data_IF_140319647543
#
_entry.id   IF_140319647543
#
_cell.length_a   1.000
_cell.length_b   1.000
_cell.length_c   1.000
_cell.angle_alpha   90.00
_cell.angle_beta   90.00
_cell.angle_gamma   90.00
#
_symmetry.space_group_name_H-M   'P 1'
#
loop_
_entity.id
_entity.type
_entity.pdbx_description
1 polymer ?
#
# COMPACT_ATOMS: atom_id res chain seq x y z
N UNK A 1 7.43 24.08 -35.95
CA UNK A 1 6.07 24.62 -36.18
C UNK A 1 5.97 26.15 -35.39
N UNK A 2 5.97 27.36 -36.79
CA UNK A 2 5.74 28.78 -36.06
C UNK A 2 4.49 28.85 -35.91
N UNK A 3 4.67 29.47 -34.13
CA UNK A 3 3.51 30.75 -33.73
C UNK A 3 3.63 31.49 -33.77
N UNK A 4 2.53 32.25 -34.44
CA UNK A 4 2.80 33.80 -34.22
C UNK A 4 2.56 34.47 -33.16
N UNK A 5 3.36 35.55 -32.40
CA UNK A 5 3.01 36.03 -31.49
C UNK A 5 3.94 36.97 -30.68
N UNK A 6 4.51 37.49 -30.11
CA UNK A 6 5.59 37.77 -28.85
C UNK A 6 4.99 37.82 -27.57
N UNK A 7 4.95 36.22 -27.34
CA UNK A 7 5.11 35.82 -26.17
C UNK A 7 6.96 35.18 -26.07
N UNK A 8 7.22 35.88 -24.23
CA UNK A 8 8.68 35.27 -23.77
C UNK A 8 8.70 34.25 -24.30
N UNK A 9 9.46 33.06 -24.84
CA UNK A 9 10.10 32.35 -24.77
C UNK A 9 10.54 32.04 -23.54
N UNK A 10 9.88 31.39 -22.24
CA UNK A 10 10.16 31.09 -20.92
C UNK A 10 11.21 29.80 -20.98
N UNK A 11 12.94 30.50 -21.34
CA UNK A 11 13.55 29.31 -21.66
C UNK A 11 14.08 29.08 -19.80
N UNK A 12 13.78 27.88 -19.59
CA UNK A 12 14.52 27.08 -18.48
C UNK A 12 15.61 26.90 -18.26
N UNK A 13 16.81 27.71 -18.76
CA UNK A 13 18.12 27.42 -18.85
C UNK A 13 18.76 28.50 -17.15
N UNK A 14 17.87 29.06 -16.98
CA UNK A 14 19.01 29.79 -15.63
C UNK A 14 18.14 29.56 -14.22
N UNK A 15 18.82 29.46 -13.59
CA UNK A 15 18.15 28.92 -12.18
C UNK A 15 18.96 29.66 -10.90
N UNK A 16 18.07 30.05 -10.20
CA UNK A 16 19.07 30.85 -9.18
C UNK A 16 18.20 30.48 -7.91
N UNK A 17 18.65 30.10 -6.96
CA UNK A 17 18.87 29.43 -5.68
C UNK A 17 17.87 30.34 -5.15
N UNK A 18 16.66 30.32 -3.67
CA UNK A 18 16.15 30.81 -2.84
C UNK A 18 16.68 30.74 -1.83
N UNK A 19 16.99 32.25 -0.61
CA UNK A 19 17.42 32.53 0.44
C UNK A 19 17.24 31.25 1.75
N UNK A 20 15.44 31.43 0.84
CA UNK A 20 14.46 30.04 1.93
C UNK A 20 14.39 29.01 1.07
N UNK A 21 14.65 27.90 2.13
CA UNK A 21 13.92 26.13 1.64
C UNK A 21 12.80 26.37 1.87
N UNK A 22 12.15 25.44 0.38
CA UNK A 22 10.62 25.86 0.35
C UNK A 22 10.02 24.85 1.31
N UNK A 23 10.17 23.87 1.81
CA UNK A 23 10.01 23.29 3.19
C UNK A 23 11.00 22.61 3.80
N UNK A 24 11.02 22.51 5.30
CA UNK A 24 12.24 21.85 5.62
C UNK A 24 11.64 21.10 7.15
N UNK A 25 12.59 19.89 7.58
CA UNK A 25 12.02 19.54 8.96
C UNK A 25 13.37 18.83 9.66
N UNK A 26 13.35 19.34 10.87
CA UNK A 26 14.82 18.86 11.74
C UNK A 26 14.45 17.28 12.04
N UNK A 27 15.63 16.76 12.29
CA UNK A 27 16.25 15.15 12.44
C UNK A 27 15.85 14.42 11.47
N UNK A 28 15.29 14.57 9.89
CA UNK A 28 14.53 13.73 9.33
C UNK A 28 16.09 13.23 8.09
N UNK A 29 16.88 13.93 8.33
CA UNK A 29 18.44 13.63 7.40
C UNK A 29 18.13 13.76 5.89
N UNK A 30 18.81 13.39 4.81
CA UNK A 30 18.64 13.73 4.13
C UNK A 30 16.92 13.12 2.78
N UNK A 31 16.47 14.72 2.54
CA UNK A 31 15.41 13.95 1.48
C UNK A 31 15.76 13.45 0.25
N UNK A 32 15.20 12.45 -0.25
CA UNK A 32 15.69 12.33 -1.84
C UNK A 32 14.24 12.40 -2.34
N UNK A 33 14.36 12.02 -3.48
CA UNK A 33 13.23 11.51 -4.11
C UNK A 33 11.83 12.26 -4.42
N UNK A 34 12.29 13.78 -3.71
CA UNK A 34 11.09 14.78 -4.09
C UNK A 34 10.21 14.80 -5.01
N UNK A 35 8.55 15.46 -4.74
CA UNK A 35 8.02 15.54 -5.59
C UNK A 35 6.82 16.19 -4.96
N UNK A 36 6.11 17.18 -5.85
CA UNK A 36 5.71 18.07 -5.06
C UNK A 36 4.37 18.63 -6.35
N UNK A 37 2.98 18.39 -5.87
CA UNK A 37 1.84 18.45 -6.72
C UNK A 37 0.70 19.13 -6.42
N UNK A 38 -0.37 19.78 -7.31
CA UNK A 38 -1.29 19.78 -7.34
C UNK A 38 -2.28 18.19 -6.79
N UNK A 39 -3.40 18.41 -5.75
CA UNK A 39 -4.58 17.28 -5.90
C UNK A 39 -5.62 18.02 -5.68
N UNK A 40 -6.64 17.68 -5.95
CA UNK A 40 -8.35 18.10 -6.07
C UNK A 40 -9.17 17.93 -4.77
N UNK A 41 -9.43 18.35 -4.13
CA UNK A 41 -10.40 18.64 -3.07
C UNK A 41 -11.92 17.73 -3.52
N UNK A 42 -12.45 17.40 -4.83
CA UNK A 42 -12.75 16.81 -4.88
C UNK A 42 -13.25 15.76 -6.05
N UNK A 43 -13.67 14.19 -6.64
CA UNK A 43 -13.49 13.51 -6.99
C UNK A 43 -11.93 12.63 -7.18
N UNK A 44 -12.01 12.28 -8.13
CA UNK A 44 -10.51 11.17 -8.32
C UNK A 44 -9.34 11.84 -9.18
N UNK A 45 -10.36 12.95 -9.89
CA UNK A 45 -9.16 13.32 -11.29
C UNK A 45 -8.06 14.28 -10.50
N UNK A 46 -7.19 13.74 -11.11
CA UNK A 46 -5.61 14.26 -11.36
C UNK A 46 -5.43 16.15 -11.65
N UNK A 47 -4.86 16.76 -11.49
CA UNK A 47 -4.53 18.04 -12.00
C UNK A 47 -3.13 18.13 -12.14
N UNK A 48 -3.23 18.94 -13.44
CA UNK A 48 -1.81 19.15 -14.25
C UNK A 48 -0.94 20.34 -13.04
N UNK A 49 0.57 20.36 -13.11
CA UNK A 49 1.45 20.40 -11.85
C UNK A 49 1.19 21.87 -11.90
N UNK A 50 1.19 22.90 -13.04
CA UNK A 50 0.71 24.54 -13.39
C UNK A 50 -0.89 24.33 -12.67
N UNK A 51 -1.53 23.97 -12.35
CA UNK A 51 -2.68 24.39 -11.47
C UNK A 51 -2.81 24.46 -10.31
N UNK A 52 -1.88 25.80 -9.91
CA UNK A 52 -1.83 26.39 -8.69
C UNK A 52 -2.62 27.34 -8.02
N UNK A 53 -3.62 27.86 -9.22
CA UNK A 53 -4.94 28.87 -8.49
C UNK A 53 -5.96 28.26 -8.83
N UNK A 54 -6.63 28.27 -7.36
CA UNK A 54 -7.74 27.25 -7.21
C UNK A 54 -8.31 27.04 -6.01
N UNK A 55 -9.65 27.48 -5.64
CA UNK A 55 -10.17 27.55 -4.22
C UNK A 55 -10.71 25.95 -3.85
N UNK A 56 -10.38 24.58 -4.65
CA UNK A 56 -10.21 23.19 -4.60
C UNK A 56 -9.23 22.56 -4.88
N UNK A 57 -8.02 23.03 -4.93
CA UNK A 57 -6.93 22.61 -4.90
C UNK A 57 -6.16 22.43 -3.09
N UNK A 58 -5.75 21.30 -2.87
CA UNK A 58 -4.52 20.60 -2.32
C UNK A 58 -2.71 20.97 -2.90
N UNK A 59 -1.97 20.70 -1.68
CA UNK A 59 -0.83 20.08 -2.24
C UNK A 59 -0.52 19.30 -1.78
N UNK A 60 0.41 18.16 -2.16
CA UNK A 60 1.08 17.49 -1.78
C UNK A 60 2.50 17.21 -1.74
N UNK A 61 3.11 17.47 -0.42
CA UNK A 61 4.83 17.50 -0.58
C UNK A 61 5.09 16.14 -0.08
N UNK A 62 5.58 15.09 -1.09
CA UNK A 62 6.77 14.00 -0.68
C UNK A 62 7.91 14.05 -0.76
N UNK A 63 8.35 12.91 0.16
CA UNK A 63 10.20 13.11 0.18
C UNK A 63 10.51 11.65 0.84
N UNK A 64 11.67 11.38 0.31
CA UNK A 64 12.12 10.04 0.31
C UNK A 64 12.97 9.62 1.66
N UNK A 65 12.57 9.97 2.61
CA UNK A 65 13.93 10.43 3.74
C UNK A 65 15.02 8.70 3.92
N UNK A 66 16.20 9.20 3.84
CA UNK A 66 17.27 8.13 3.49
C UNK A 66 17.87 7.55 4.32
N UNK A 67 17.18 8.30 5.98
CA UNK A 67 17.41 7.20 7.24
C UNK A 67 16.45 6.47 7.54
N UNK A 68 15.07 5.92 7.00
CA UNK A 68 14.38 5.55 7.27
C UNK A 68 14.09 4.35 6.65
N UNK A 69 14.43 4.54 5.01
CA UNK A 69 14.23 3.96 3.91
C UNK A 69 12.56 3.82 3.44
N UNK A 70 11.78 4.89 3.94
CA UNK A 70 10.42 4.95 3.86
C UNK A 70 9.98 6.39 2.56
N UNK A 71 8.97 6.35 2.14
CA UNK A 71 8.06 7.28 1.18
C UNK A 71 7.53 8.42 2.37
N UNK A 72 7.70 9.74 2.60
CA UNK A 72 6.44 10.05 3.17
C UNK A 72 5.96 11.03 2.51
N UNK A 73 4.59 11.03 2.70
CA UNK A 73 3.77 12.69 2.41
C UNK A 73 3.30 13.55 3.32
N UNK A 74 2.76 14.98 2.71
CA UNK A 74 2.49 15.66 3.93
C UNK A 74 1.25 16.22 2.90
N UNK A 75 0.01 16.66 3.23
CA UNK A 75 -1.07 17.91 2.51
C UNK A 75 -0.88 18.81 3.22
N UNK A 76 -0.76 19.76 2.16
CA UNK A 76 -1.37 21.14 2.83
C UNK A 76 -1.28 22.23 1.76
N UNK A 77 -1.48 23.87 1.53
CA UNK A 77 -1.66 24.56 1.47
C UNK A 77 -0.41 25.24 0.64
N UNK A 78 -0.16 25.61 -0.67
CA UNK A 78 0.85 26.29 -0.87
C UNK A 78 0.53 27.83 -1.15
N UNK A 79 1.16 28.81 -1.40
CA UNK A 79 1.40 30.46 -1.29
C UNK A 79 2.29 30.51 -2.32
N UNK A 80 1.70 30.71 -3.30
CA UNK A 80 2.34 30.97 -4.99
C UNK A 80 3.16 32.61 -4.39
N UNK A 81 2.86 33.72 -3.82
CA UNK A 81 3.20 34.79 -3.59
C UNK A 81 4.63 34.89 -2.67
N UNK A 82 4.33 33.72 -2.17
CA UNK A 82 5.44 33.67 -0.96
C UNK A 82 6.41 32.39 -1.13
N UNK A 83 6.43 31.66 -1.85
CA UNK A 83 6.84 30.67 -2.30
C UNK A 83 6.72 29.51 -1.20
N UNK A 84 5.58 29.30 -0.56
CA UNK A 84 6.00 28.56 0.72
C UNK A 84 4.10 27.73 0.77
N UNK A 85 5.32 26.61 1.33
CA UNK A 85 4.59 24.99 1.40
C UNK A 85 3.73 25.10 2.60
N UNK A 86 2.43 24.99 3.39
CA UNK A 86 2.02 24.91 4.70
C UNK A 86 1.50 23.96 5.13
N UNK A 87 1.58 23.13 5.58
CA UNK A 87 0.92 21.91 6.32
C UNK A 87 -0.38 22.07 6.84
N UNK A 88 -1.26 21.34 6.44
CA UNK A 88 -3.01 20.78 7.28
C UNK A 88 -2.61 20.93 8.79
N UNK A 89 -2.90 22.06 9.60
CA UNK A 89 -3.00 21.70 10.97
C UNK A 89 -2.94 20.71 12.03
N UNK A 90 -3.68 19.90 11.15
CA UNK A 90 -3.64 17.92 12.15
C UNK A 90 -2.50 17.09 11.44
N UNK A 91 -1.55 17.80 10.55
CA UNK A 91 -0.50 16.90 9.28
C UNK A 91 0.65 16.59 10.26
N UNK A 92 0.70 15.65 10.58
CA UNK A 92 2.61 14.95 11.49
C UNK A 92 3.32 15.01 10.09
N UNK A 93 4.80 15.34 10.33
CA UNK A 93 5.52 16.04 9.15
C UNK A 93 6.81 15.34 9.60
N UNK A 94 7.50 14.45 8.44
CA UNK A 94 8.77 13.92 8.51
C UNK A 94 8.66 12.42 8.56
N UNK A 95 9.25 11.97 9.78
CA UNK A 95 9.12 10.12 9.56
C UNK A 95 7.86 9.45 10.54
N UNK A 96 6.95 10.33 11.25
CA UNK A 96 5.84 9.95 11.76
C UNK A 96 4.49 10.41 10.72
N UNK A 97 4.74 11.11 9.15
CA UNK A 97 3.86 11.45 7.82
C UNK A 97 3.23 10.37 7.68
N UNK A 98 2.46 10.39 6.60
CA UNK A 98 1.45 9.71 5.93
C UNK A 98 2.64 8.95 4.90
N UNK A 99 2.40 7.79 4.24
CA UNK A 99 3.31 6.87 3.49
C UNK A 99 2.12 6.62 2.30
N UNK A 100 2.79 6.65 1.12
CA UNK A 100 1.82 5.94 0.08
C UNK A 100 1.43 3.98 0.43
N UNK A 101 2.71 3.86 0.64
CA UNK A 101 2.69 2.17 1.09
C UNK A 101 3.63 1.96 2.41
N UNK A 102 3.16 1.22 2.95
CA UNK A 102 3.69 1.08 4.48
C UNK A 102 4.94 -0.40 4.38
N UNK A 103 5.23 -0.96 2.84
CA UNK A 103 6.46 -1.64 2.85
C UNK A 103 7.37 -1.04 1.78
N UNK A 104 7.91 -1.87 1.25
CA UNK A 104 8.88 -1.89 0.24
C UNK A 104 8.19 -0.87 -0.75
N UNK A 105 8.38 0.12 -0.70
CA UNK A 105 8.37 0.93 -1.64
C UNK A 105 9.47 2.35 -1.54
N UNK A 106 9.65 2.58 -2.29
CA UNK A 106 10.96 3.68 -2.04
C UNK A 106 10.97 4.89 -3.56
N UNK A 107 11.46 5.94 -3.42
CA UNK A 107 12.07 6.89 -4.66
C UNK A 107 10.80 7.31 -5.24
N UNK A 108 9.87 7.13 -4.99
CA UNK A 108 8.19 7.29 -5.88
C UNK A 108 7.93 8.28 -6.59
N UNK A 109 7.86 8.63 -7.22
CA UNK A 109 7.53 10.16 -8.39
C UNK A 109 5.96 10.00 -8.81
N UNK A 110 5.28 10.92 -9.04
CA UNK A 110 3.90 11.17 -10.15
C UNK A 110 4.58 11.64 -11.09
N UNK A 111 3.50 11.57 -11.79
CA UNK A 111 3.25 12.16 -12.92
C UNK A 111 1.56 12.33 -13.52
N UNK A 112 1.70 13.19 -14.11
CA UNK A 112 0.03 13.72 -14.23
C UNK A 112 -0.24 12.84 -16.15
N UNK A 113 -1.02 12.05 -16.09
CA UNK A 113 -1.68 11.23 -17.02
C UNK A 113 -3.14 12.17 -17.76
N UNK A 114 -2.67 13.38 -18.62
CA UNK A 114 -3.76 14.18 -19.50
C UNK A 114 -4.60 13.21 -20.14
N UNK A 115 -4.55 11.75 -20.54
CA UNK A 115 -5.43 11.59 -21.46
C UNK A 115 -6.33 10.60 -20.63
N UNK A 116 -6.00 10.13 -19.47
CA UNK A 116 -7.27 9.82 -18.31
C UNK A 116 -7.25 10.81 -17.09
N UNK A 117 -6.79 12.26 -17.08
CA UNK A 117 -6.92 13.14 -16.43
C UNK A 117 -6.78 12.64 -14.69
N UNK A 118 -5.79 11.47 -14.48
CA UNK A 118 -5.33 11.21 -13.63
C UNK A 118 -3.87 11.09 -12.84
N UNK A 119 -3.76 11.29 -11.66
CA UNK A 119 -2.10 11.38 -11.44
C UNK A 119 -1.57 9.98 -11.09
N UNK A 120 -0.80 9.33 -11.59
CA UNK A 120 -0.33 7.90 -11.75
C UNK A 120 1.03 8.43 -10.64
N UNK A 121 1.61 7.40 -10.28
CA UNK A 121 2.59 7.32 -8.81
C UNK A 121 3.19 5.87 -9.40
N UNK A 122 4.62 6.06 -9.37
CA UNK A 122 6.00 4.75 -9.43
C UNK A 122 6.34 4.47 -8.58
N UNK A 123 6.56 3.76 -7.92
CA UNK A 123 7.95 3.69 -7.05
C UNK A 123 8.91 2.63 -7.11
N UNK A 124 10.00 2.34 -6.57
CA UNK A 124 10.85 1.30 -6.84
C UNK A 124 10.52 0.47 -5.58
N UNK A 125 10.87 -1.11 -5.71
CA UNK A 125 10.80 -1.78 -4.70
C UNK A 125 12.17 -2.58 -4.88
N UNK A 126 13.12 -2.59 -3.79
CA UNK A 126 14.37 -3.34 -3.83
C UNK A 126 14.06 -4.98 -3.57
N UNK A 127 15.34 -5.59 -3.51
CA UNK A 127 14.88 -7.11 -3.11
C UNK A 127 15.36 -7.53 -1.42
N UNK A 128 14.62 -8.25 -1.02
CA UNK A 128 14.31 -8.68 0.21
C UNK A 128 15.22 -10.25 0.26
N UNK A 129 15.81 -10.57 -1.01
CA UNK A 129 16.93 -11.28 -0.64
C UNK A 129 18.44 -11.20 -0.18
N UNK A 130 19.52 -12.25 -0.10
CA UNK A 130 20.80 -12.25 -0.49
C UNK A 130 21.25 -11.07 -1.63
N UNK A 131 22.97 -10.64 -0.92
CA UNK A 131 23.74 -10.07 -2.30
C UNK A 131 24.35 -11.48 -3.62
N UNK A 132 24.27 -12.59 -3.00
CA UNK A 132 24.68 -13.72 -3.29
C UNK A 132 23.62 -13.88 -4.59
N UNK A 133 21.99 -13.91 -3.80
CA UNK A 133 20.77 -14.07 -4.85
C UNK A 133 21.08 -13.56 -5.66
N UNK A 134 21.01 -11.95 -5.34
CA UNK A 134 20.88 -11.03 -6.59
C UNK A 134 21.68 -11.59 -7.47
N UNK A 135 23.43 -11.72 -7.47
CA UNK A 135 24.18 -11.85 -8.59
C UNK A 135 23.70 -13.32 -8.88
N UNK A 136 23.81 -13.94 -8.49
CA UNK A 136 23.32 -15.26 -8.93
C UNK A 136 22.05 -15.32 -9.76
N UNK A 137 20.74 -14.76 -9.66
CA UNK A 137 19.48 -14.84 -10.22
C UNK A 137 20.21 -13.46 -11.90
N UNK A 138 20.92 -12.44 -11.64
CA UNK A 138 21.37 -11.64 -12.68
C UNK A 138 20.62 -10.07 -12.52
N UNK A 139 19.97 -9.96 -11.29
CA UNK A 139 18.92 -8.58 -11.88
C UNK A 139 18.51 -8.72 -10.31
N UNK A 140 18.13 -6.87 -9.91
CA UNK A 140 18.26 -6.31 -8.83
C UNK A 140 16.86 -5.62 -9.15
N UNK A 141 15.78 -5.26 -8.37
CA UNK A 141 15.14 -4.52 -7.87
C UNK A 141 13.78 -4.46 -8.83
N UNK A 142 12.24 -4.17 -8.40
CA UNK A 142 11.31 -4.05 -9.26
C UNK A 142 10.61 -2.97 -9.64
N UNK A 143 9.32 -2.44 -10.17
CA UNK A 143 8.82 -1.32 -10.09
C UNK A 143 7.19 -2.03 -9.83
N UNK A 144 6.70 -1.98 -8.74
CA UNK A 144 5.35 -2.31 -8.38
C UNK A 144 4.25 -1.76 -9.42
N UNK A 145 3.08 -2.01 -9.57
CA UNK A 145 2.11 -1.79 -10.35
C UNK A 145 1.95 -0.28 -10.34
N UNK A 146 1.78 0.58 -11.64
CA UNK A 146 1.37 2.03 -11.25
C UNK A 146 0.29 2.32 -10.42
N UNK A 147 0.40 3.57 -9.81
CA UNK A 147 -1.17 3.57 -8.65
C UNK A 147 -1.53 5.34 -9.28
N UNK A 148 -2.67 4.71 -9.40
CA UNK A 148 -3.55 5.90 -9.12
C UNK A 148 -3.66 6.74 -7.86
N UNK A 149 -3.50 7.84 -7.58
CA UNK A 149 -3.64 8.90 -6.32
C UNK A 149 -4.94 9.62 -6.26
N UNK A 150 -5.00 10.34 -5.45
CA UNK A 150 -6.30 11.01 -5.42
C UNK A 150 -6.57 10.75 -3.77
N UNK A 151 -7.09 12.39 -3.50
CA UNK A 151 -8.10 12.44 -1.93
C UNK A 151 -8.79 12.14 -1.45
N UNK A 152 -8.55 11.30 -0.57
CA UNK A 152 -9.64 10.61 0.55
C UNK A 152 -10.86 12.09 0.36
N UNK A 153 -12.42 11.58 0.63
CA UNK A 153 -13.11 11.96 0.82
C UNK A 153 -13.22 13.19 2.17
N UNK A 154 -12.49 12.42 3.17
CA UNK A 154 -12.10 12.89 4.74
C UNK A 154 -11.05 14.11 4.53
N UNK A 155 -10.03 14.12 3.42
CA UNK A 155 -8.90 15.33 3.02
C UNK A 155 -8.28 15.30 4.01
N UNK A 156 -7.71 14.09 4.34
CA UNK A 156 -6.98 13.84 6.02
C UNK A 156 -5.33 12.60 5.00
N UNK A 157 -5.97 12.13 3.75
CA UNK A 157 -4.92 11.40 3.28
C UNK A 157 -4.97 11.39 2.04
N UNK A 158 -4.41 10.54 0.91
CA UNK A 158 -4.64 10.23 -0.25
C UNK A 158 -4.73 8.41 -0.38
N UNK A 159 -5.70 7.83 -1.13
CA UNK A 159 -6.05 7.18 -1.78
C UNK A 159 -5.53 6.46 -2.69
N UNK A 160 -4.89 5.80 -2.98
CA UNK A 160 -3.60 4.75 -4.05
C UNK A 160 -4.51 3.68 -4.12
N UNK A 161 -4.62 3.39 -5.34
CA UNK A 161 -4.86 2.39 -5.75
C UNK A 161 -4.24 1.65 -7.20
N UNK A 162 -4.70 0.55 -7.69
CA UNK A 162 -3.85 -0.22 -9.08
C UNK A 162 -4.68 1.11 -10.33
N UNK A 163 -3.41 1.41 -11.24
CA UNK A 163 -4.16 2.01 -12.52
C UNK A 163 -5.27 0.54 -13.27
N UNK A 164 -6.77 0.95 -13.76
CA UNK A 164 -7.46 -0.14 -14.00
C UNK A 164 -6.77 -0.61 -15.02
N UNK A 165 -5.47 -0.52 -15.59
CA UNK A 165 -5.30 -1.17 -17.35
C UNK A 165 -4.94 -2.51 -16.90
N UNK A 166 -4.14 -2.76 -15.23
CA UNK A 166 -3.95 -3.97 -14.92
C UNK A 166 -4.88 -5.11 -15.01
N UNK A 167 -6.28 -4.54 -15.19
CA UNK A 167 -7.43 -5.87 -15.02
C UNK A 167 -7.46 -6.02 -16.58
N UNK A 168 -7.08 -5.72 -17.21
CA UNK A 168 -7.11 -6.33 -18.50
C UNK A 168 -6.04 -7.64 -18.87
N UNK A 169 -5.18 -7.89 -17.39
CA UNK A 169 -4.87 -8.72 -17.75
C UNK A 169 -5.42 -9.87 -16.91
N UNK A 170 -6.68 -9.78 -16.03
CA UNK A 170 -7.49 -11.03 -16.04
C UNK A 170 -8.37 -11.88 -16.25
N UNK A 171 -7.53 -13.07 -16.39
CA UNK A 171 -8.12 -13.94 -17.21
C UNK A 171 -9.13 -15.12 -16.13
N UNK A 172 -8.86 -16.43 -16.39
CA UNK A 172 -9.74 -17.45 -15.48
C UNK A 172 -10.09 -16.86 -14.43
N UNK A 173 -11.30 -16.54 -13.92
CA UNK A 173 -11.93 -16.13 -12.78
C UNK A 173 -12.36 -17.15 -11.54
N UNK A 174 -12.16 -17.21 -10.57
CA UNK A 174 -13.07 -18.04 -9.30
C UNK A 174 -13.68 -16.96 -8.39
N UNK A 175 -15.02 -17.31 -8.00
CA UNK A 175 -15.70 -16.38 -7.13
C UNK A 175 -16.13 -17.35 -5.66
N UNK A 176 -16.42 -16.68 -4.45
CA UNK A 176 -16.78 -17.32 -3.41
C UNK A 176 -18.08 -16.14 -2.85
N UNK A 177 -18.98 -16.56 -2.27
CA UNK A 177 -19.89 -16.06 -1.96
C UNK A 177 -20.89 -16.36 -0.45
N UNK A 178 -20.59 -15.68 0.86
CA UNK A 178 -20.79 -15.83 2.18
C UNK A 178 -20.20 -17.25 2.39
N UNK A 179 -19.21 -17.11 2.73
CA UNK A 179 -18.14 -18.04 3.05
C UNK A 179 -17.84 -17.71 4.37
N UNK A 180 -18.53 -18.82 5.52
CA UNK A 180 -18.17 -18.37 6.90
C UNK A 180 -16.69 -18.69 7.42
N UNK A 181 -15.24 -18.15 8.22
CA UNK A 181 -14.20 -19.09 8.70
C UNK A 181 -14.17 -18.72 10.26
N UNK A 182 -14.43 -20.09 10.85
CA UNK A 182 -14.80 -19.80 11.83
C UNK A 182 -12.79 -20.13 12.32
N UNK A 183 -12.84 -19.60 13.60
CA UNK A 183 -11.74 -19.70 14.41
C UNK A 183 -10.86 -21.10 13.75
N UNK A 184 -9.80 -20.41 13.12
CA UNK A 184 -8.49 -21.86 13.04
C UNK A 184 -8.66 -22.23 11.86
N UNK A 185 -10.31 -21.87 11.06
CA UNK A 185 -10.67 -22.41 9.51
C UNK A 185 -9.29 -21.75 8.13
N UNK A 186 -9.00 -22.36 7.38
CA UNK A 186 -8.17 -22.20 6.57
C UNK A 186 -8.55 -22.82 5.47
N UNK A 187 -9.32 -21.88 4.25
CA UNK A 187 -10.03 -21.98 3.21
C UNK A 187 -9.19 -22.12 1.90
N UNK A 188 -8.90 -23.05 1.37
CA UNK A 188 -8.29 -22.90 0.23
C UNK A 188 -9.03 -21.97 -1.04
N UNK A 189 -8.60 -21.27 -1.56
CA UNK A 189 -9.13 -21.05 -3.36
C UNK A 189 -8.42 -21.73 -4.31
N UNK A 190 -9.04 -22.53 -4.85
CA UNK A 190 -8.71 -23.50 -5.57
C UNK A 190 -8.92 -22.22 -7.05
N UNK A 191 -8.52 -23.34 -8.12
CA UNK A 191 -8.56 -22.99 -9.73
C UNK A 191 -7.43 -21.74 -10.04
N UNK A 192 -7.42 -21.36 -9.31
CA UNK A 192 -6.19 -20.29 -9.74
C UNK A 192 -4.61 -20.28 -9.64
N UNK A 193 -3.73 -19.61 -10.46
CA UNK A 193 -2.37 -19.71 -10.48
C UNK A 193 -2.28 -18.81 -9.80
N UNK A 194 -2.13 -19.43 -8.39
CA UNK A 194 -1.82 -18.42 -7.21
C UNK A 194 -0.82 -17.47 -7.09
N UNK A 195 0.77 -18.10 -7.73
CA UNK A 195 1.47 -17.30 -8.24
C UNK A 195 1.58 -16.01 -8.73
N UNK A 196 0.42 -16.04 -9.58
CA UNK A 196 0.41 -14.61 -9.97
C UNK A 196 -1.26 -14.28 -10.67
N UNK A 197 -1.29 -13.59 -9.51
CA UNK A 197 -3.36 -13.05 -9.22
C UNK A 197 -3.59 -11.99 -9.11
N UNK A 198 -5.04 -11.92 -9.03
CA UNK A 198 -5.50 -10.78 -8.26
C UNK A 198 -6.77 -11.09 -7.89
N UNK A 199 -6.78 -10.55 -6.02
CA UNK A 199 -7.63 -11.19 -5.61
C UNK A 199 -8.12 -9.97 -4.88
N UNK A 200 -9.54 -10.01 -4.55
CA UNK A 200 -10.45 -8.98 -4.14
C UNK A 200 -11.06 -9.88 -3.14
N UNK A 201 -11.16 -9.29 -1.91
CA UNK A 201 -12.13 -10.07 -0.53
C UNK A 201 -13.03 -8.99 0.09
N UNK A 202 -14.23 -9.04 0.29
CA UNK A 202 -14.99 -8.26 1.19
C UNK A 202 -15.14 -9.10 2.30
N UNK A 203 -14.58 -8.91 3.80
CA UNK A 203 -14.96 -9.90 4.82
C UNK A 203 -16.07 -8.86 5.63
N UNK A 204 -16.88 -9.66 6.16
CA UNK A 204 -17.50 -9.12 6.96
C UNK A 204 -17.44 -9.92 8.75
N UNK A 205 -17.75 -9.21 9.69
CA UNK A 205 -18.14 -9.55 11.23
C UNK A 205 -18.94 -9.16 11.88
N UNK A 206 -20.07 -10.27 12.29
CA UNK A 206 -21.10 -9.97 13.05
C UNK A 206 -21.69 -8.77 13.92
N UNK A 207 -20.18 -8.67 15.10
CA UNK A 207 -19.84 -7.64 16.10
C UNK A 207 -18.59 -7.33 16.41
N UNK A 208 -18.37 -5.96 16.63
CA UNK A 208 -16.85 -5.25 17.26
C UNK A 208 -16.87 -5.67 18.58
N UNK A 209 -17.94 -6.63 19.26
CA UNK A 209 -17.80 -6.75 20.72
C UNK A 209 -16.72 -7.40 21.41
N UNK A 210 -16.01 -8.69 20.08
CA UNK A 210 -14.82 -9.33 20.38
C UNK A 210 -13.75 -8.77 19.93
N UNK A 211 -13.27 -7.40 19.38
CA UNK A 211 -12.05 -6.80 19.37
C UNK A 211 -11.41 -6.95 21.02
N UNK A 212 -10.24 -6.91 20.51
CA UNK A 212 -9.41 -6.90 21.81
C UNK A 212 -8.79 -5.57 22.31
N UNK A 213 -8.50 -5.45 23.14
CA UNK A 213 -8.05 -3.88 23.69
C UNK A 213 -6.83 -3.43 23.19
N UNK A 214 -7.17 -2.29 22.95
CA UNK A 214 -5.90 -1.73 22.38
C UNK A 214 -4.86 -1.68 23.87
N UNK A 215 -3.36 -1.88 24.04
CA UNK A 215 -2.53 -1.92 24.79
C UNK A 215 -2.31 -0.53 24.84
N UNK A 216 -2.51 -0.06 26.16
CA UNK A 216 -1.50 1.80 26.14
C UNK A 216 -0.29 1.49 25.88
N UNK A 217 0.40 0.72 25.74
CA UNK A 217 1.95 0.67 25.84
C UNK A 217 2.33 0.59 24.23
N UNK A 218 1.36 0.05 23.38
CA UNK A 218 1.71 0.08 21.80
C UNK A 218 1.33 1.31 21.46
N UNK A 219 1.21 3.14 21.84
CA UNK A 219 1.26 4.04 21.64
C UNK A 219 2.29 4.82 21.33
N UNK A 220 3.70 4.08 21.34
CA UNK A 220 4.94 4.38 21.34
C UNK A 220 5.59 3.29 20.38
N UNK A 221 5.07 2.53 20.06
CA UNK A 221 5.35 1.23 18.86
C UNK A 221 4.27 1.63 17.59
N UNK A 222 5.47 1.70 16.19
CA UNK A 222 4.87 1.45 15.27
C UNK A 222 3.89 0.69 14.52
N UNK A 223 3.01 0.21 13.81
CA UNK A 223 2.23 -0.44 12.89
C UNK A 223 2.68 -1.73 13.21
N UNK A 224 4.42 -1.24 12.21
CA UNK A 224 5.12 -3.08 11.78
C UNK A 224 5.32 -3.49 13.02
N UNK A 225 6.30 -2.86 14.10
CA UNK A 225 6.28 -3.46 15.28
C UNK A 225 5.30 -4.17 16.30
N UNK A 226 3.91 -3.25 16.10
CA UNK A 226 3.18 -4.11 16.60
C UNK A 226 2.55 -5.50 15.88
N UNK A 227 2.60 -5.56 14.43
CA UNK A 227 2.53 -5.81 13.48
C UNK A 227 2.84 -7.70 14.00
N UNK A 228 4.43 -7.65 14.17
CA UNK A 228 5.45 -8.72 14.62
C UNK A 228 5.03 -9.46 15.87
N UNK A 229 4.70 -8.64 16.53
CA UNK A 229 4.34 -9.23 18.04
C UNK A 229 2.93 -9.75 17.67
N UNK A 230 1.88 -9.31 17.04
CA UNK A 230 0.80 -9.43 16.85
C UNK A 230 0.44 -10.15 15.30
N UNK A 231 1.23 -10.83 14.79
CA UNK A 231 1.35 -11.79 13.82
C UNK A 231 0.13 -12.88 13.38
N UNK A 232 0.18 -13.36 12.38
CA UNK A 232 -0.90 -14.36 11.84
C UNK A 232 -1.17 -15.56 12.86
N UNK A 233 -0.07 -16.14 13.39
CA UNK A 233 -0.21 -17.25 14.31
C UNK A 233 -0.70 -16.80 15.94
N UNK A 234 -0.49 -15.62 16.27
CA UNK A 234 -1.28 -15.27 17.35
C UNK A 234 -2.08 -15.19 17.41
N UNK A 235 -3.24 -15.68 17.97
CA UNK A 235 -5.08 -15.80 18.31
C UNK A 235 -5.04 -14.35 18.44
N UNK A 236 -6.40 -14.01 18.44
CA UNK A 236 -7.17 -12.42 18.76
C UNK A 236 -8.79 -12.65 18.93
N UNK A 237 -8.89 -11.48 19.14
CA UNK A 237 -10.39 -11.48 19.23
C UNK A 237 -11.18 -11.38 18.02
N UNK A 238 -10.84 -10.17 17.06
CA UNK A 238 -11.19 -9.92 16.25
C UNK A 238 -10.25 -10.09 14.97
N UNK A 239 -9.92 -10.76 14.45
CA UNK A 239 -8.74 -11.59 13.90
C UNK A 239 -7.32 -11.48 14.69
N UNK A 240 -6.17 -12.53 13.72
CA UNK A 240 -5.91 -12.12 12.58
C UNK A 240 -6.71 -12.43 11.53
N UNK A 241 -7.24 -12.11 10.56
CA UNK A 241 -7.93 -12.46 9.46
C UNK A 241 -8.05 -12.03 8.19
N UNK A 242 -7.39 -12.55 7.29
CA UNK A 242 -7.51 -12.28 5.84
C UNK A 242 -6.97 -13.20 4.65
N UNK A 243 -5.64 -13.35 4.17
CA UNK A 243 -5.50 -14.52 2.73
C UNK A 243 -4.36 -14.68 3.27
N UNK A 244 -3.84 -15.95 3.09
CA UNK A 244 -2.30 -16.42 2.78
C UNK A 244 -1.93 -16.48 1.91
N UNK A 245 -1.10 -15.54 1.01
CA UNK A 245 -0.53 -15.53 -0.22
C UNK A 245 1.06 -16.39 -0.16
N UNK A 246 1.23 -16.96 -1.37
CA UNK A 246 2.26 -17.37 -1.89
C UNK A 246 2.83 -18.53 -1.28
N UNK A 247 1.91 -19.55 -0.82
CA UNK A 247 1.47 -20.82 0.01
C UNK A 247 2.13 -21.79 -0.03
N UNK A 248 2.63 -22.35 0.50
CA UNK A 248 3.09 -24.01 0.13
C UNK A 248 1.48 -24.89 0.26
N UNK A 249 1.31 -26.00 -0.39
CA UNK A 249 0.54 -26.98 0.01
C UNK A 249 0.09 -27.24 1.79
N UNK A 250 1.21 -27.84 2.35
CA UNK A 250 1.40 -27.86 3.89
C UNK A 250 1.35 -26.57 4.84
N UNK A 251 1.63 -25.46 4.15
CA UNK A 251 1.71 -24.02 4.59
C UNK A 251 2.83 -24.25 5.66
N UNK A 252 3.99 -24.44 5.33
CA UNK A 252 5.61 -24.69 5.57
C UNK A 252 5.70 -23.52 5.01
N UNK A 253 5.44 -22.85 3.89
CA UNK A 253 5.42 -21.49 3.69
C UNK A 253 4.24 -20.64 3.30
N UNK A 254 4.08 -19.65 3.76
CA UNK A 254 3.05 -18.77 3.09
C UNK A 254 3.49 -17.29 3.82
N UNK A 255 2.82 -16.02 2.94
CA UNK A 255 2.51 -15.05 3.24
C UNK A 255 1.47 -14.38 4.12
N UNK A 256 1.53 -14.11 4.99
CA UNK A 256 -0.23 -13.63 5.18
C UNK A 256 -0.36 -12.16 5.13
N UNK A 257 -1.17 -11.71 4.59
CA UNK A 257 -2.09 -10.85 4.64
C UNK A 257 -3.41 -10.46 5.45
N UNK A 258 -3.36 -9.80 6.41
CA UNK A 258 -4.69 -9.80 6.94
C UNK A 258 -4.77 -8.47 8.46
N UNK A 259 -6.22 -8.68 8.49
CA UNK A 259 -6.83 -7.60 9.47
C UNK A 259 -6.58 -7.92 11.06
N UNK A 260 -6.84 -7.01 11.84
CA UNK A 260 -6.44 -7.10 13.00
C UNK A 260 -7.32 -5.80 14.26
N UNK A 261 -8.75 -6.36 14.40
CA UNK A 261 -9.18 -4.83 15.19
C UNK A 261 -9.17 -4.87 16.69
N UNK A 262 -8.68 -3.77 17.17
CA UNK A 262 -8.70 -3.70 18.35
C UNK A 262 -9.74 -2.44 18.81
N UNK A 263 -10.42 -2.34 20.21
CA UNK A 263 -10.87 -1.46 21.05
C UNK A 263 -10.01 -0.28 21.50
N UNK A 264 -9.90 0.84 20.64
CA UNK A 264 -8.97 1.74 21.25
C UNK A 264 -10.06 3.15 21.78
N UNK A 265 -9.87 2.83 23.10
CA UNK A 265 -10.96 3.78 23.97
C UNK A 265 -12.50 3.85 23.60
N UNK A 266 -12.90 5.11 23.10
CA UNK A 266 -14.40 4.71 22.47
C UNK A 266 -14.38 4.56 20.92
N UNK A 267 -13.60 4.05 20.48
CA UNK A 267 -13.18 3.55 19.47
C UNK A 267 -12.23 2.38 18.73
N UNK A 268 -12.30 2.43 17.40
CA UNK A 268 -11.63 0.86 16.96
C UNK A 268 -10.08 1.42 16.06
N UNK A 269 -9.50 0.42 16.54
CA UNK A 269 -8.16 1.02 15.93
C UNK A 269 -7.83 -0.46 14.92
N UNK A 270 -8.02 -0.39 13.42
CA UNK A 270 -7.64 -1.24 12.48
C UNK A 270 -6.16 -1.66 12.02
N UNK A 271 -5.73 -2.38 12.49
CA UNK A 271 -4.33 -3.00 11.71
C UNK A 271 -4.10 -3.80 10.77
N UNK A 272 -3.84 -3.01 9.78
CA UNK A 272 -3.36 -4.14 8.24
C UNK A 272 -2.25 -4.57 7.96
N UNK A 273 -1.86 -5.64 8.05
CA UNK A 273 -0.33 -6.78 8.44
C UNK A 273 -0.13 -7.31 6.89
N UNK A 274 1.20 -6.99 6.35
CA UNK A 274 1.40 -8.16 5.84
C UNK A 274 2.90 -8.62 6.20
N UNK A 275 2.96 -9.67 6.80
CA UNK A 275 3.77 -10.31 7.94
C UNK A 275 4.79 -11.44 6.79
N UNK A 276 6.04 -11.27 6.68
CA UNK A 276 6.78 -12.12 5.75
C UNK A 276 7.82 -13.17 6.43
N UNK A 277 7.27 -13.04 7.98
CA UNK A 277 8.11 -13.98 9.09
C UNK A 277 7.74 -15.43 8.35
N UNK A 278 7.16 -15.98 7.66
CA UNK A 278 7.22 -17.62 7.58
C UNK A 278 7.05 -17.64 5.81
N UNK A 279 7.59 -16.45 5.24
CA UNK A 279 7.60 -16.26 3.66
C UNK A 279 8.32 -17.48 3.16
N UNK A 280 9.55 -17.96 3.89
CA UNK A 280 10.47 -18.72 3.46
C UNK A 280 11.34 -19.66 4.03
N UNK A 281 11.69 -20.89 3.88
CA UNK A 281 12.38 -21.71 4.59
C UNK A 281 14.10 -21.10 4.01
N UNK A 282 14.44 -20.49 3.51
CA UNK A 282 15.62 -19.74 3.37
C UNK A 282 16.14 -18.80 4.41
N UNK A 283 17.43 -19.33 5.04
CA UNK A 283 18.10 -18.42 5.77
C UNK A 283 18.75 -17.35 5.61
N UNK A 284 18.43 -16.50 6.31
CA UNK A 284 19.61 -15.17 6.04
C UNK A 284 18.93 -14.02 5.08
N UNK A 285 17.58 -14.45 4.44
CA UNK A 285 16.65 -13.57 3.56
C UNK A 285 16.26 -12.65 4.39
N UNK A 286 16.09 -11.25 4.34
CA UNK A 286 15.04 -10.33 5.00
C UNK A 286 13.53 -10.81 4.78
N UNK A 287 12.78 -10.80 6.17
CA UNK A 287 11.46 -11.05 6.06
C UNK A 287 10.79 -10.05 7.11
N UNK A 288 10.72 -9.20 7.28
CA UNK A 288 10.02 -8.21 7.13
C UNK A 288 8.14 -8.71 7.66
N UNK A 289 7.61 -7.55 8.95
CA UNK A 289 6.40 -7.74 9.18
C UNK A 289 5.83 -6.44 8.67
N UNK A 290 5.31 -5.85 8.10
CA UNK A 290 5.10 -4.70 7.71
C UNK A 290 3.49 -4.41 7.96
N UNK A 291 3.21 -3.03 8.46
CA UNK A 291 1.87 -2.78 8.28
C UNK A 291 1.47 -1.29 8.57
N UNK A 292 -0.36 -0.82 8.79
CA UNK A 292 -0.17 0.10 8.73
C UNK A 292 -1.66 0.24 9.15
N UNK A 293 -2.22 1.43 10.04
CA UNK A 293 -3.45 1.57 10.76
C UNK A 293 -4.42 2.11 9.67
N UNK A 294 -5.03 1.56 9.19
CA UNK A 294 -6.27 1.75 8.48
C UNK A 294 -7.85 2.45 8.89
N UNK A 295 -7.61 4.03 8.46
CA UNK A 295 -8.51 4.84 8.83
C UNK A 295 -10.41 4.46 7.66
N UNK A 296 -11.23 3.35 8.39
CA UNK A 296 -12.34 3.42 7.83
C UNK A 296 -13.52 3.44 9.36
N UNK A 297 -14.68 3.49 8.46
CA UNK A 297 -15.37 3.51 9.19
C UNK A 297 -16.41 2.13 9.23
N UNK A 298 -16.21 1.28 10.71
CA UNK A 298 -16.95 -0.07 10.80
C UNK A 298 -17.72 -0.04 10.88
N UNK A 299 -19.02 1.57 10.83
CA UNK A 299 -20.42 0.73 10.68
C UNK A 299 -21.38 -0.26 9.82
N UNK A 300 -20.66 -0.35 8.91
CA UNK A 300 -20.89 -1.47 7.97
C UNK A 300 -20.10 -3.04 8.40
N UNK A 301 -19.40 -2.78 9.26
CA UNK A 301 -18.86 -4.22 9.94
C UNK A 301 -17.84 -5.32 8.44
N UNK A 302 -17.66 -4.23 7.35
CA UNK A 302 -17.04 -4.95 6.60
C UNK A 302 -15.72 -4.51 6.93
N UNK A 303 -14.90 -4.98 6.37
CA UNK A 303 -13.57 -4.59 5.64
C UNK A 303 -13.21 -5.36 4.24
N UNK A 304 -12.72 -4.56 3.11
CA UNK A 304 -12.15 -5.04 1.91
C UNK A 304 -10.14 -5.31 2.18
N UNK A 305 -10.12 -5.83 1.10
CA UNK A 305 -8.53 -6.39 0.47
C UNK A 305 -8.30 -6.99 -1.04
N UNK A 306 -7.60 -6.05 -1.28
CA UNK A 306 -7.01 -6.41 -2.89
C UNK A 306 -5.95 -6.94 -2.58
N UNK A 307 -5.29 -8.45 -3.48
CA UNK A 307 -4.10 -8.46 -3.38
C UNK A 307 -3.35 -8.64 -4.84
N UNK A 308 -2.74 -8.23 -5.32
CA UNK A 308 -1.80 -8.28 -6.44
C UNK A 308 -0.88 -9.21 -6.29
N UNK A 309 -0.89 -10.34 -6.32
CA UNK A 309 0.31 -11.60 -5.99
C UNK A 309 1.44 -11.67 -7.70
N UNK A 310 2.80 -11.52 -7.44
CA UNK A 310 3.10 -11.73 -9.23
C UNK A 310 4.63 -12.09 -8.50
N UNK A 311 4.87 -13.90 -8.19
CA UNK A 311 6.24 -14.19 -8.08
C UNK A 311 6.60 -14.08 -6.53
N UNK A 312 7.62 -13.02 -6.47
CA UNK A 312 7.81 -12.52 -5.51
C UNK A 312 7.71 -11.14 -5.27
N UNK A 313 6.21 -10.61 -5.54
CA UNK A 313 6.19 -9.67 -5.39
C UNK A 313 4.77 -9.88 -4.90
N UNK A 314 3.83 -9.11 -3.62
CA UNK A 314 2.51 -8.99 -3.34
C UNK A 314 2.23 -7.64 -2.80
N UNK A 315 1.45 -6.65 -3.83
CA UNK A 315 0.83 -5.73 -3.45
C UNK A 315 -0.52 -5.74 -2.51
N UNK A 316 -0.57 -4.88 -1.36
CA UNK A 316 -1.86 -5.44 -0.93
C UNK A 316 -2.37 -4.02 -0.31
N UNK A 317 -3.90 -3.84 -0.79
CA UNK A 317 -4.52 -2.27 -1.28
C UNK A 317 -5.70 -3.03 -0.23
N UNK A 318 -5.67 -2.17 1.11
CA UNK A 318 -6.78 -2.40 2.77
C UNK A 318 -7.71 -1.23 2.15
N UNK A 319 -9.00 -1.77 2.63
CA UNK A 319 -10.18 -0.85 2.47
C UNK A 319 -10.29 0.70 1.28
N UNK A 320 -10.15 -0.28 0.29
CA UNK A 320 -10.08 0.56 -0.87
C UNK A 320 -8.59 1.58 -1.37
N UNK A 321 -7.84 1.27 -1.16
CA UNK A 321 -6.41 1.77 -0.93
C UNK A 321 -6.23 2.44 -0.35
N UNK A 322 -6.80 3.01 1.17
CA UNK A 322 -6.48 3.30 2.19
C UNK A 322 -4.89 3.40 3.03
N UNK A 323 -4.65 2.19 3.13
CA UNK A 323 -3.46 1.54 3.67
C UNK A 323 -2.36 0.40 2.07
N UNK A 324 -1.67 0.89 1.48
CA UNK A 324 -0.98 -0.09 0.58
C UNK A 324 0.49 -0.31 1.35
N UNK A 325 0.12 -1.82 1.18
CA UNK A 325 1.41 -2.73 1.78
C UNK A 325 2.40 -3.44 0.01
N UNK A 326 3.28 -3.01 0.02
CA UNK A 326 4.41 -4.11 -0.97
C UNK A 326 5.35 -5.24 0.38
N UNK A 327 5.25 -6.17 -0.49
CA UNK A 327 6.01 -6.88 0.41
C UNK A 327 6.64 -7.94 -0.59
N UNK A 328 8.24 -7.93 -0.62
CA UNK A 328 9.07 -9.03 -1.70
C UNK A 328 9.47 -10.06 -1.01
N UNK A 329 8.81 -11.64 -1.40
CA UNK A 329 9.14 -12.49 -0.83
C UNK A 329 9.90 -13.83 -1.61
N UNK A 330 9.99 -14.75 -0.82
CA UNK A 330 10.96 -15.53 -1.64
C UNK A 330 11.24 -16.94 -1.26
N UNK A 331 9.84 -17.61 -1.56
CA UNK A 331 9.21 -19.09 -1.01
C UNK A 331 10.65 -19.97 -1.95
N UNK A 332 10.85 -21.10 -1.03
CA UNK A 332 11.11 -22.24 -1.92
C UNK A 332 10.66 -23.73 -2.36
N UNK A 333 9.17 -23.29 -1.48
CA UNK A 333 8.03 -23.96 -1.99
C UNK A 333 7.06 -23.73 -2.70
N UNK A 334 6.69 -22.63 -2.51
CA UNK A 334 5.42 -21.95 -3.17
C UNK A 334 5.92 -20.90 -4.38
N UNK A 335 6.15 -21.46 -5.38
CA UNK A 335 6.72 -21.59 -6.63
C UNK A 335 6.19 -21.89 -7.86
N UNK A 336 6.03 -20.93 -8.55
CA UNK A 336 4.88 -21.52 -9.43
C UNK A 336 3.58 -22.16 -9.64
N UNK A 337 3.15 -23.24 -9.87
CA UNK A 337 1.93 -24.36 -9.26
C UNK A 337 2.22 -25.00 -8.24
N UNK A 338 3.36 -24.70 -7.72
CA UNK A 338 3.02 -24.99 -5.95
C UNK A 338 2.57 -23.87 -5.39
N UNK A 339 2.32 -22.95 -5.45
CA UNK A 339 1.64 -22.32 -4.74
C UNK A 339 0.13 -21.52 -4.85
N UNK A 340 -0.32 -21.73 -3.53
CA UNK A 340 -1.43 -22.01 -3.14
C UNK A 340 -2.19 -20.62 -2.76
N UNK A 341 -3.66 -20.40 -2.65
CA UNK A 341 -3.81 -19.41 -1.78
C UNK A 341 -4.82 -19.87 -0.76
N UNK A 342 -4.22 -19.29 0.11
CA UNK A 342 -6.27 -19.47 1.08
C UNK A 342 -6.35 -18.19 1.72
N UNK A 343 -8.06 -17.72 2.15
CA UNK A 343 -8.42 -17.65 3.09
C UNK A 343 -8.27 -17.77 4.81
N UNK A 344 -8.23 -17.61 5.27
CA UNK A 344 -8.03 -17.54 6.89
C UNK A 344 -8.58 -16.94 8.06
N UNK A 345 -9.11 -17.37 9.36
CA UNK A 345 -8.85 -16.66 10.11
C UNK A 345 -8.74 -17.52 11.47
N UNK A 346 -7.67 -16.59 12.42
CA UNK A 346 -7.47 -17.09 13.77
C UNK A 346 -7.76 -16.16 15.01
N UNK A 347 -8.73 -15.12 14.64
CA UNK A 347 -9.67 -14.87 15.79
C UNK A 347 -10.47 -15.63 16.35
N UNK A 348 -10.83 -14.98 17.64
CA UNK A 348 -12.08 -16.11 18.06
C UNK A 348 -13.45 -15.62 17.51
N UNK A 349 -13.31 -14.16 16.68
CA UNK A 349 -14.70 -13.68 15.79
C UNK A 349 -15.06 -14.82 14.71
N UNK A 350 -15.58 -15.47 14.23
CA UNK A 350 -16.40 -15.89 12.85
C UNK A 350 -16.55 -14.37 11.95
N UNK A 351 -15.55 -14.49 11.11
CA UNK A 351 -15.73 -14.21 10.20
C UNK A 351 -16.52 -14.63 8.92
N UNK A 352 -16.93 -13.36 7.88
CA UNK A 352 -17.91 -14.41 6.52
C UNK A 352 -17.16 -13.55 5.50
N UNK A 353 -16.23 -14.20 4.46
CA UNK A 353 -15.99 -13.89 3.41
C UNK A 353 -17.24 -13.14 2.87
N UNK A 354 -17.92 -11.97 2.51
CA UNK A 354 -19.02 -12.18 1.53
C UNK A 354 -18.97 -11.99 0.21
N UNK A 355 -17.79 -11.79 0.08
CA UNK A 355 -17.49 -11.48 -1.33
C UNK A 355 -16.36 -12.00 -1.61
N UNK A 356 -15.66 -12.68 -2.57
CA UNK A 356 -14.17 -13.11 -3.43
C UNK A 356 -14.47 -13.28 -4.83
N UNK A 357 -13.44 -12.47 -5.29
CA UNK A 357 -13.08 -12.82 -6.79
C UNK A 357 -11.76 -12.92 -6.92
N UNK A 358 -11.11 -14.12 -7.29
CA UNK A 358 -9.70 -14.00 -8.03
C UNK A 358 -9.68 -14.70 -9.30
N UNK A 359 -8.30 -13.64 -9.63
CA UNK A 359 -8.67 -14.12 -11.07
C UNK A 359 -7.14 -14.31 -11.68
N UNK A 360 -6.62 -15.44 -12.10
CA UNK A 360 -5.69 -15.84 -12.59
C UNK A 360 -4.97 -14.86 -13.85
N UNK A 361 -3.73 -14.48 -13.32
CA UNK A 361 -3.45 -13.04 -14.31
C UNK A 361 -2.73 -13.80 -15.65
N UNK A 362 -2.49 -13.07 -16.70
CA UNK A 362 -2.19 -13.00 -17.51
C UNK A 362 -0.75 -12.69 -17.88
N UNK A 363 0.38 -13.25 -17.86
CA UNK A 363 1.24 -11.83 -18.24
C UNK A 363 1.46 -11.32 -19.51
N UNK A 364 2.23 -10.03 -19.66
CA UNK A 364 1.89 -9.21 -20.15
C UNK A 364 2.25 -9.42 -21.56
N UNK A 365 1.97 -8.89 -23.00
CA UNK A 365 1.84 -9.65 -24.51
C UNK A 365 3.46 -8.71 -24.82
N UNK A 366 3.74 -7.93 -23.96
CA UNK A 366 5.05 -7.34 -24.69
C UNK A 366 5.59 -7.00 -23.28
N UNK A 367 6.79 -7.74 -23.34
CA UNK A 367 7.88 -7.27 -21.88
C UNK A 367 8.68 -6.36 -22.30
N UNK A 368 8.81 -5.17 -22.17
CA UNK A 368 9.26 -4.09 -21.84
C UNK A 368 10.85 -4.41 -22.26
#
# INVERSE_FOLDING_TARGET
MILPGNKPIILYINWVQDENPFHSKEKTGNWEGLDFFPISLKGKEGLENWMINGENVKFVLKVSLDPTRYDYYTIGKYLPKTDRYILDNTALDGSKGLRYDYGNFYASKSLFDPGKKRRIIWGFSNESDTRMDIVEKGWNGTLPIPRRIWLDPNGKQLLVWPIEEVESHRGHEVQLRNKKIKKGEVLEIEGITAAQADVEVVFFFPSLSKAERFDPSWDHIDAQELCSRKGSAVQGGLGPFGLLTLASEKLEEHTPVFFRIFEDKNKHSILLCSDASSSSLKKGIYKPSFAGFVDVDLSKKMLSLRSLIDHSIVESFGAGGKVCITSRVYPTLAVFNNAHLYAFNNGSQTVTIKKLEAWSMNKPKEMN
#
